data_IF_370391314935
#
_entry.id   IF_370391314935
#
_cell.length_a   1.000
_cell.length_b   1.000
_cell.length_c   1.000
_cell.angle_alpha   90.00
_cell.angle_beta   90.00
_cell.angle_gamma   90.00
#
_symmetry.space_group_name_H-M   'P 1'
#
loop_
_entity.id
_entity.type
_entity.pdbx_description
1 polymer ?
#
# COMPACT_ATOMS: atom_id res chain seq x y z
N UNK A 1 58.68 3.38 -38.86
CA UNK A 1 57.76 2.31 -38.27
C UNK A 1 58.27 2.15 -36.65
N UNK A 2 57.73 3.48 -36.14
CA UNK A 2 58.08 3.43 -34.47
C UNK A 2 57.88 4.69 -33.65
N UNK A 3 56.30 4.44 -34.20
CA UNK A 3 55.25 5.51 -34.01
C UNK A 3 53.64 4.65 -33.00
N UNK A 4 53.90 3.91 -33.18
CA UNK A 4 52.79 2.58 -32.59
C UNK A 4 53.04 2.08 -31.18
N UNK A 5 53.55 2.16 -30.19
CA UNK A 5 53.85 1.73 -29.34
C UNK A 5 53.56 2.10 -27.89
N UNK A 6 53.28 3.38 -27.87
CA UNK A 6 53.32 4.24 -26.84
C UNK A 6 51.96 4.64 -25.84
N UNK A 7 50.81 4.31 -26.74
CA UNK A 7 49.59 4.41 -26.28
C UNK A 7 48.88 3.28 -25.70
N UNK A 8 49.73 2.37 -25.03
CA UNK A 8 49.02 0.88 -24.08
C UNK A 8 49.76 1.36 -22.96
N UNK A 9 49.84 2.06 -22.70
CA UNK A 9 50.72 1.91 -20.75
C UNK A 9 50.15 2.88 -20.17
N UNK A 10 49.20 3.50 -20.01
CA UNK A 10 48.37 5.00 -19.11
C UNK A 10 46.76 4.04 -18.98
N UNK A 11 46.55 2.74 -19.01
CA UNK A 11 45.50 2.01 -18.42
C UNK A 11 45.58 1.26 -17.12
N UNK A 12 46.94 1.42 -16.09
CA UNK A 12 47.22 0.35 -15.46
C UNK A 12 48.02 1.19 -13.83
N UNK A 13 47.16 2.27 -13.81
CA UNK A 13 47.29 3.04 -12.40
C UNK A 13 46.44 3.85 -11.87
N UNK A 14 45.18 2.96 -11.62
CA UNK A 14 44.37 3.31 -10.58
C UNK A 14 43.66 2.36 -10.05
N UNK A 15 44.50 1.61 -9.54
CA UNK A 15 43.64 0.59 -8.60
C UNK A 15 45.17 0.43 -7.02
N UNK A 16 44.58 1.43 -6.47
CA UNK A 16 45.45 1.95 -5.27
C UNK A 16 44.67 2.63 -4.40
N UNK A 17 44.50 1.99 -2.82
CA UNK A 17 44.01 3.61 -1.97
C UNK A 17 42.66 3.48 -1.74
N UNK A 18 41.85 2.88 -0.93
CA UNK A 18 40.84 3.23 0.15
C UNK A 18 40.55 1.85 0.59
N UNK A 19 41.49 1.11 1.74
CA UNK A 19 41.10 0.67 2.78
C UNK A 19 41.43 1.46 4.25
N UNK A 20 40.17 1.79 4.88
CA UNK A 20 40.32 2.95 5.88
C UNK A 20 39.07 2.10 6.48
N UNK A 21 39.53 1.36 7.61
CA UNK A 21 38.58 1.00 8.92
C UNK A 21 37.62 1.27 9.41
N UNK A 22 36.49 0.28 9.77
CA UNK A 22 35.02 0.47 10.30
C UNK A 22 35.34 -1.04 11.10
N UNK A 23 35.63 -0.60 12.48
CA UNK A 23 35.57 -1.42 13.54
C UNK A 23 33.73 -1.61 14.02
N UNK A 24 33.32 -2.73 13.67
CA UNK A 24 31.80 -2.56 14.75
C UNK A 24 32.00 -2.47 16.25
N UNK A 25 30.98 -1.06 16.63
CA UNK A 25 30.89 -1.14 17.90
C UNK A 25 29.26 -1.99 17.72
N UNK A 26 29.89 -3.14 18.87
CA UNK A 26 28.38 -4.08 19.23
C UNK A 26 27.48 -3.25 20.03
N UNK A 27 26.83 -2.57 20.43
CA UNK A 27 25.26 -2.22 21.17
C UNK A 27 24.13 -3.15 21.22
N UNK A 28 24.59 -4.44 21.90
CA UNK A 28 23.81 -5.22 22.02
C UNK A 28 22.40 -3.67 22.98
N UNK A 29 21.49 -3.18 22.87
CA UNK A 29 20.25 -2.87 23.25
C UNK A 29 19.40 -4.32 22.88
N UNK A 30 19.09 -4.81 24.15
CA UNK A 30 18.16 -5.63 24.16
C UNK A 30 16.49 -4.47 24.17
N UNK A 31 15.55 -5.02 23.07
CA UNK A 31 14.31 -4.74 23.44
C UNK A 31 13.25 -5.76 24.43
N UNK A 32 13.23 -4.55 24.91
CA UNK A 32 12.17 -4.92 26.46
C UNK A 32 11.07 -5.47 25.71
N UNK A 33 10.79 -6.84 25.75
CA UNK A 33 9.53 -7.53 25.25
C UNK A 33 8.53 -6.81 26.09
N UNK A 34 7.48 -5.59 25.53
CA UNK A 34 6.84 -5.76 25.58
C UNK A 34 5.25 -6.52 25.40
N UNK A 35 5.36 -7.96 26.42
CA UNK A 35 4.46 -8.48 25.97
C UNK A 35 2.95 -8.07 25.68
N UNK A 36 2.61 -8.50 24.45
CA UNK A 36 1.23 -8.38 23.74
C UNK A 36 0.84 -10.40 24.36
N UNK A 37 -0.04 -10.60 25.82
CA UNK A 37 -0.74 -11.67 26.09
C UNK A 37 -1.61 -12.25 25.17
N UNK A 38 -1.39 -13.51 24.06
CA UNK A 38 -2.33 -14.03 23.21
C UNK A 38 -3.97 -14.13 23.99
N UNK A 39 -4.95 -13.04 23.38
CA UNK A 39 -5.97 -13.43 23.53
C UNK A 39 -6.59 -14.68 23.39
N UNK A 40 -6.68 -15.69 24.02
CA UNK A 40 -7.00 -16.69 23.61
C UNK A 40 -8.85 -16.46 23.88
N UNK A 41 -9.35 -16.84 22.72
CA UNK A 41 -10.79 -16.99 22.79
C UNK A 41 -11.63 -18.37 23.00
N UNK A 42 -11.87 -17.80 24.27
CA UNK A 42 -12.24 -18.89 25.17
C UNK A 42 -14.07 -19.35 24.12
N UNK A 43 -13.74 -20.60 23.44
CA UNK A 43 -14.66 -21.20 22.75
C UNK A 43 -15.14 -21.62 24.02
N UNK A 44 -16.42 -20.71 24.38
CA UNK A 44 -17.57 -20.93 25.02
C UNK A 44 -18.47 -22.17 24.93
N UNK A 45 -18.77 -23.20 25.80
CA UNK A 45 -19.70 -24.44 24.76
C UNK A 45 -20.64 -24.17 26.00
N UNK A 46 -22.08 -23.52 25.75
CA UNK A 46 -23.31 -23.46 27.08
C UNK A 46 -23.61 -24.78 25.79
N UNK A 47 -24.07 -25.78 26.21
CA UNK A 47 -25.30 -26.19 26.26
C UNK A 47 -26.56 -25.52 26.68
N UNK A 48 -28.10 -25.74 25.69
CA UNK A 48 -29.02 -24.89 25.98
C UNK A 48 -29.77 -26.04 27.16
N UNK A 49 -29.96 -25.35 28.32
CA UNK A 49 -30.70 -25.90 29.22
C UNK A 49 -32.06 -25.90 29.36
N UNK A 50 -33.11 -26.08 29.44
CA UNK A 50 -34.28 -26.10 29.69
C UNK A 50 -34.39 -26.03 31.30
N UNK A 51 -35.72 -25.36 31.53
CA UNK A 51 -36.24 -25.52 32.17
C UNK A 51 -35.94 -25.11 34.03
N UNK A 52 -35.87 -23.70 34.94
CA UNK A 52 -35.98 -23.41 36.09
C UNK A 52 -37.08 -22.74 36.52
N UNK A 53 -38.52 -22.87 36.60
CA UNK A 53 -39.40 -22.32 37.20
C UNK A 53 -39.22 -21.97 38.41
N UNK A 54 -38.83 -20.76 39.05
CA UNK A 54 -39.07 -20.33 40.65
C UNK A 54 -39.90 -18.99 40.74
N UNK A 55 -40.74 -19.38 41.95
CA UNK A 55 -41.54 -18.48 42.31
C UNK A 55 -40.22 -17.43 42.87
N UNK A 56 -41.09 -16.32 42.29
CA UNK A 56 -40.53 -14.41 42.72
C UNK A 56 -41.18 -14.54 43.92
N UNK A 57 -41.02 -14.17 45.18
CA UNK A 57 -41.56 -14.21 46.34
C UNK A 57 -41.72 -12.50 45.92
N UNK A 58 -43.25 -12.24 45.96
CA UNK A 58 -43.03 -10.51 46.04
C UNK A 58 -43.28 -9.60 47.49
N UNK A 59 -42.23 -9.62 48.11
CA UNK A 59 -41.66 -8.59 49.29
C UNK A 59 -42.21 -7.12 48.47
N UNK A 60 -43.77 -6.65 48.27
CA UNK A 60 -43.46 -5.07 48.04
C UNK A 60 -43.13 -4.09 49.13
N UNK A 61 -41.94 -3.85 49.23
CA UNK A 61 -41.89 -2.71 49.98
C UNK A 61 -42.49 -1.28 49.62
N UNK A 62 -43.40 -1.02 50.27
CA UNK A 62 -44.56 0.02 50.47
C UNK A 62 -43.67 1.40 51.42
N UNK A 63 -42.43 1.48 50.57
CA UNK A 63 -42.01 3.18 51.22
C UNK A 63 -41.54 4.14 49.82
N UNK A 64 -42.19 5.04 49.73
CA UNK A 64 -41.58 6.49 49.01
C UNK A 64 -42.80 6.50 48.24
N UNK A 65 -44.19 6.81 48.84
CA UNK A 65 -45.22 7.42 48.05
C UNK A 65 -45.62 9.18 48.76
N UNK A 66 -45.02 9.90 48.54
CA UNK A 66 -44.94 11.06 49.71
C UNK A 66 -44.57 12.28 49.31
N UNK A 67 -43.25 12.39 48.39
CA UNK A 67 -42.99 13.75 47.93
C UNK A 67 -43.23 14.16 46.22
N UNK A 68 -43.93 14.77 46.16
CA UNK A 68 -44.69 15.30 44.76
C UNK A 68 -43.22 15.33 43.22
N UNK A 69 -42.62 15.42 43.81
CA UNK A 69 -41.33 14.94 42.63
C UNK A 69 -41.63 14.25 41.47
N UNK A 70 -41.75 14.35 40.09
CA UNK A 70 -41.98 14.01 39.06
C UNK A 70 -40.19 12.98 38.87
N UNK A 71 -40.62 12.06 38.51
CA UNK A 71 -38.89 10.96 38.60
C UNK A 71 -37.76 11.81 37.73
N UNK A 72 -37.19 12.20 38.18
CA UNK A 72 -35.83 12.96 37.63
C UNK A 72 -35.31 11.98 36.11
N UNK A 73 -36.14 12.41 35.19
CA UNK A 73 -34.73 11.74 34.17
C UNK A 73 -33.76 11.86 34.09
N UNK A 74 -33.35 10.63 34.11
CA UNK A 74 -31.70 10.58 33.95
C UNK A 74 -31.15 10.07 32.94
N UNK A 75 -30.18 10.36 32.08
CA UNK A 75 -29.85 9.99 30.90
C UNK A 75 -28.64 9.37 31.31
N UNK A 76 -28.42 8.20 30.19
CA UNK A 76 -27.69 6.73 30.35
C UNK A 76 -26.33 7.56 30.61
N UNK A 77 -25.61 8.79 29.98
CA UNK A 77 -24.22 9.32 30.36
C UNK A 77 -24.36 9.45 31.75
N UNK A 78 -25.73 10.30 32.55
CA UNK A 78 -25.19 10.41 34.01
C UNK A 78 -25.53 9.45 34.38
N UNK A 79 -26.09 8.09 34.13
CA UNK A 79 -26.00 6.92 35.23
C UNK A 79 -24.71 6.32 34.78
N UNK A 80 -24.14 6.49 33.60
CA UNK A 80 -22.53 6.07 33.41
C UNK A 80 -21.28 7.01 34.88
N UNK A 81 -21.72 8.14 34.32
CA UNK A 81 -20.51 9.04 35.46
C UNK A 81 -20.95 9.06 37.01
N UNK A 82 -22.51 8.40 37.40
CA UNK A 82 -22.43 7.82 39.00
C UNK A 82 -22.24 5.87 38.97
N UNK A 83 -21.19 5.13 38.03
CA UNK A 83 -21.23 4.09 38.23
C UNK A 83 -22.74 3.25 37.94
N UNK A 84 -23.72 3.68 37.45
CA UNK A 84 -24.58 2.98 37.11
C UNK A 84 -24.72 2.11 35.70
N UNK A 85 -25.55 0.86 35.62
CA UNK A 85 -25.16 0.64 34.15
C UNK A 85 -26.11 1.48 33.67
N UNK A 86 -25.54 1.43 32.17
CA UNK A 86 -26.59 2.24 31.36
C UNK A 86 -27.89 1.44 30.84
N UNK A 87 -29.38 2.14 30.87
CA UNK A 87 -30.67 2.25 30.60
C UNK A 87 -30.71 1.15 29.69
N UNK A 88 -31.63 0.01 29.04
CA UNK A 88 -31.93 -0.87 27.76
C UNK A 88 -32.58 0.36 27.24
N UNK A 89 -32.01 0.10 25.36
CA UNK A 89 -33.04 1.12 24.47
C UNK A 89 -34.24 0.81 25.08
N UNK A 90 -35.34 2.08 25.20
CA UNK A 90 -36.53 1.71 25.03
C UNK A 90 -37.08 1.10 23.81
N UNK A 91 -37.63 0.41 23.86
CA UNK A 91 -38.90 0.16 22.57
C UNK A 91 -40.39 0.96 22.71
N UNK A 92 -40.25 2.30 21.66
CA UNK A 92 -40.77 2.62 21.60
C UNK A 92 -42.35 2.19 20.79
N UNK A 93 -43.07 1.77 21.47
CA UNK A 93 -44.04 0.52 21.08
C UNK A 93 -45.50 1.73 19.94
N UNK A 94 -44.96 2.89 20.24
CA UNK A 94 -45.45 3.37 18.79
C UNK A 94 -44.46 4.42 18.57
N UNK A 95 -43.91 3.74 16.89
CA UNK A 95 -43.08 4.63 16.16
C UNK A 95 -44.20 5.80 15.94
N UNK A 96 -43.61 7.32 16.50
CA UNK A 96 -44.09 8.08 16.06
C UNK A 96 -43.65 8.88 14.61
N UNK A 97 -43.92 8.80 13.48
CA UNK A 97 -43.74 9.34 11.96
C UNK A 97 -42.35 10.63 12.72
N UNK A 98 -42.32 11.30 13.66
CA UNK A 98 -41.39 12.08 14.22
C UNK A 98 -39.79 11.71 14.42
N UNK A 99 -40.03 10.25 14.85
CA UNK A 99 -38.53 9.85 15.15
C UNK A 99 -37.69 9.34 14.66
N UNK A 100 -38.13 9.44 12.66
CA UNK A 100 -37.26 9.15 12.08
C UNK A 100 -36.02 9.56 12.19
N UNK A 101 -34.45 8.74 12.06
CA UNK A 101 -33.67 9.66 12.59
C UNK A 101 -33.26 10.08 11.09
N UNK A 102 -32.61 11.38 11.32
CA UNK A 102 -32.34 11.92 9.96
C UNK A 102 -31.68 11.27 9.24
N UNK A 103 -31.85 10.90 8.02
CA UNK A 103 -31.15 9.69 6.75
C UNK A 103 -29.89 10.70 7.25
N UNK A 104 -28.65 9.66 7.09
CA UNK A 104 -27.00 10.76 7.62
C UNK A 104 -27.31 11.48 6.53
N UNK A 105 -27.19 12.87 6.41
CA UNK A 105 -26.84 13.39 5.35
C UNK A 105 -25.73 13.44 4.87
N UNK A 106 -25.89 12.81 3.69
CA UNK A 106 -24.58 12.38 2.51
C UNK A 106 -23.69 13.34 2.50
N UNK A 107 -22.86 13.96 3.31
CA UNK A 107 -21.88 14.72 2.80
C UNK A 107 -21.30 14.89 1.14
N UNK A 108 -21.48 15.90 0.53
CA UNK A 108 -20.83 16.07 -0.53
C UNK A 108 -19.16 15.06 -0.83
N UNK A 109 -19.54 14.10 -1.21
CA UNK A 109 -18.16 13.46 -2.18
C UNK A 109 -17.54 14.24 -2.16
N UNK A 110 -16.22 14.36 -1.39
CA UNK A 110 -15.09 15.39 -1.95
C UNK A 110 -14.97 15.42 -3.43
N UNK A 111 -14.96 16.51 -4.34
CA UNK A 111 -14.45 15.76 -5.84
C UNK A 111 -13.25 15.21 -5.99
N UNK A 112 -13.12 13.99 -6.41
CA UNK A 112 -12.29 13.35 -6.58
C UNK A 112 -11.36 14.07 -7.79
N UNK A 113 -10.04 14.48 -6.95
CA UNK A 113 -9.13 15.26 -7.85
C UNK A 113 -9.04 14.36 -9.06
N UNK A 114 -8.30 14.36 -10.26
CA UNK A 114 -7.66 13.71 -11.34
C UNK A 114 -6.13 14.16 -10.79
N UNK A 115 -5.64 13.04 -9.78
CA UNK A 115 -4.11 12.49 -9.82
C UNK A 115 -3.73 11.88 -10.90
N UNK A 116 -2.39 12.61 -10.83
CA UNK A 116 -1.71 12.04 -11.59
C UNK A 116 -0.19 11.62 -11.39
N UNK A 117 0.41 10.50 -11.78
CA UNK A 117 2.14 10.28 -11.60
C UNK A 117 2.94 10.91 -12.06
N UNK A 118 3.77 11.83 -11.56
CA UNK A 118 4.97 12.34 -12.06
C UNK A 118 5.90 11.53 -12.08
N UNK A 119 7.01 11.54 -13.26
CA UNK A 119 8.43 10.39 -12.70
C UNK A 119 9.46 11.82 -12.65
N UNK A 120 10.08 11.66 -11.67
CA UNK A 120 11.73 12.50 -11.23
C UNK A 120 13.10 11.56 -11.56
N UNK A 121 13.89 12.26 -11.51
CA UNK A 121 15.01 11.62 -11.39
C UNK A 121 15.39 11.38 -9.71
N UNK A 122 16.96 10.59 -9.78
CA UNK A 122 17.18 10.06 -8.75
C UNK A 122 17.15 11.59 -7.60
N UNK A 123 16.83 12.19 -7.72
CA UNK A 123 17.29 13.80 -6.80
C UNK A 123 15.53 14.16 -6.61
N UNK A 124 14.65 13.48 -6.45
CA UNK A 124 13.32 13.40 -6.39
C UNK A 124 12.73 14.96 -7.18
N UNK A 125 11.73 15.59 -6.58
CA UNK A 125 11.18 16.71 -6.52
C UNK A 125 11.99 18.32 -6.32
N UNK A 126 13.38 17.74 -6.02
CA UNK A 126 14.60 18.79 -6.18
C UNK A 126 14.74 19.10 -7.48
N UNK A 127 14.88 17.76 -8.67
CA UNK A 127 14.77 18.30 -9.74
C UNK A 127 13.81 18.55 -10.79
N UNK A 128 13.74 18.74 -11.91
CA UNK A 128 12.61 18.68 -12.76
C UNK A 128 11.83 17.28 -13.23
N UNK A 129 10.62 17.42 -13.67
CA UNK A 129 9.68 16.13 -13.95
C UNK A 129 10.78 15.72 -14.41
N UNK A 130 10.97 14.29 -15.21
CA UNK A 130 10.77 14.09 -16.62
C UNK A 130 9.49 13.34 -17.80
N UNK A 131 9.04 13.68 -16.58
CA UNK A 131 7.54 13.20 -16.96
C UNK A 131 6.47 12.21 -16.29
N UNK A 132 5.42 12.07 -16.76
CA UNK A 132 4.62 11.28 -15.82
C UNK A 132 4.54 9.44 -16.60
N UNK A 133 3.94 9.17 -15.97
CA UNK A 133 3.64 7.28 -15.92
C UNK A 133 2.56 7.61 -17.15
N UNK A 134 2.85 6.72 -18.16
CA UNK A 134 2.04 6.97 -19.52
C UNK A 134 0.58 5.67 -19.22
N UNK A 135 -0.97 6.06 -19.60
CA UNK A 135 -2.08 5.68 -19.41
C UNK A 135 -2.12 4.33 -19.70
N UNK A 136 -1.28 4.16 -21.34
CA UNK A 136 -1.09 3.49 -22.15
C UNK A 136 0.25 2.12 -21.86
N UNK A 137 -0.04 1.16 -22.21
CA UNK A 137 1.09 -0.18 -22.51
C UNK A 137 1.63 0.21 -24.09
N UNK A 138 3.28 0.17 -23.82
CA UNK A 138 4.03 0.06 -24.56
C UNK A 138 4.00 -1.41 -25.74
N UNK A 139 4.62 -1.80 -26.55
CA UNK A 139 4.29 -2.71 -27.62
C UNK A 139 4.53 -3.97 -26.60
N UNK A 140 5.16 -4.82 -25.72
CA UNK A 140 5.66 -5.07 -24.70
C UNK A 140 4.67 -5.49 -23.78
N UNK A 141 3.55 -4.40 -23.45
CA UNK A 141 2.77 -4.27 -22.47
C UNK A 141 3.03 -3.61 -21.14
N UNK A 142 4.04 -3.04 -21.07
CA UNK A 142 4.42 -2.25 -20.08
C UNK A 142 4.38 -0.53 -19.90
N UNK A 143 4.17 -0.34 -18.71
CA UNK A 143 4.10 0.93 -18.78
C UNK A 143 5.53 1.70 -18.74
N UNK A 144 5.54 2.98 -19.53
CA UNK A 144 6.75 3.71 -19.81
C UNK A 144 6.77 5.09 -19.52
N UNK A 145 7.16 6.08 -19.63
CA UNK A 145 7.58 7.40 -19.25
C UNK A 145 7.36 8.12 -20.43
N UNK A 146 5.96 8.98 -20.09
CA UNK A 146 5.74 9.71 -21.48
C UNK A 146 5.99 11.58 -20.75
N UNK A 147 5.85 12.21 -22.14
CA UNK A 147 6.19 13.59 -21.56
C UNK A 147 4.93 14.40 -21.98
N UNK A 148 3.98 13.53 -22.89
CA UNK A 148 2.47 14.42 -22.98
C UNK A 148 1.54 14.02 -22.22
N UNK A 149 1.16 15.38 -21.64
CA UNK A 149 0.44 15.50 -20.50
C UNK A 149 -0.94 14.56 -21.08
N UNK A 150 -1.94 14.73 -22.05
CA UNK A 150 -2.94 13.73 -22.14
C UNK A 150 -2.49 12.05 -22.44
N UNK A 151 -1.23 12.03 -22.37
CA UNK A 151 -1.19 10.33 -22.16
C UNK A 151 -0.67 9.84 -20.56
N UNK A 152 -0.81 11.45 -20.65
CA UNK A 152 -0.54 10.54 -18.31
C UNK A 152 -1.43 9.82 -17.67
N UNK A 153 -1.01 8.60 -17.01
CA UNK A 153 -1.97 8.07 -16.00
C UNK A 153 -2.63 8.53 -15.44
N UNK A 154 -3.93 9.23 -15.36
CA UNK A 154 -4.36 9.48 -13.93
C UNK A 154 -5.27 8.58 -13.38
N UNK A 155 -4.61 8.63 -11.56
CA UNK A 155 -5.49 7.44 -10.84
C UNK A 155 -5.91 7.87 -9.75
N UNK A 156 -7.02 7.97 -9.92
CA UNK A 156 -7.81 9.11 -8.55
C UNK A 156 -8.32 8.08 -7.31
N UNK A 157 -7.82 6.41 -7.37
CA UNK A 157 -8.16 5.43 -6.36
C UNK A 157 -6.86 5.33 -5.22
N UNK A 158 -5.66 6.12 -5.36
CA UNK A 158 -4.70 6.04 -5.08
C UNK A 158 -4.50 6.37 -3.08
N UNK A 159 -6.06 7.12 -2.77
CA UNK A 159 -6.07 7.22 -1.26
C UNK A 159 -6.96 5.63 -1.09
N UNK A 160 -6.59 4.92 -1.55
CA UNK A 160 -7.46 3.51 -0.89
C UNK A 160 -6.28 2.42 -0.20
N UNK A 161 -4.96 2.70 -0.86
CA UNK A 161 -3.44 2.22 -0.51
C UNK A 161 -3.25 1.27 -2.04
N UNK A 162 -4.08 1.23 -3.04
CA UNK A 162 -4.09 0.31 -4.24
C UNK A 162 -3.61 0.83 -5.64
N UNK A 163 -2.64 0.91 -5.80
CA UNK A 163 -2.79 1.78 -7.44
C UNK A 163 -3.33 0.68 -8.53
N UNK A 164 -4.95 1.03 -8.14
CA UNK A 164 -6.21 0.84 -9.51
C UNK A 164 -5.51 1.05 -10.83
N UNK A 165 -5.33 0.82 -12.52
CA UNK A 165 -5.41 1.86 -13.44
C UNK A 165 -6.51 2.18 -13.79
N UNK A 166 -7.23 3.33 -14.00
CA UNK A 166 -8.77 3.16 -14.07
C UNK A 166 -8.76 3.32 -15.74
N UNK A 167 -7.71 3.29 -15.78
CA UNK A 167 -7.97 3.84 -17.66
C UNK A 167 -8.05 2.17 -18.58
N UNK A 168 -7.91 0.89 -17.68
CA UNK A 168 -8.44 -0.07 -18.58
C UNK A 168 -7.27 -0.66 -19.21
N UNK A 169 -6.19 0.05 -19.68
CA UNK A 169 -5.67 -0.54 -20.64
C UNK A 169 -4.89 -1.93 -21.13
N UNK A 170 -5.60 -2.90 -21.72
CA UNK A 170 -5.31 -4.24 -21.76
C UNK A 170 -6.81 -5.10 -20.95
N UNK A 171 -7.22 -4.51 -20.13
CA UNK A 171 -8.75 -5.01 -19.19
C UNK A 171 -8.42 -5.05 -17.77
N UNK A 172 -6.89 -5.06 -17.52
CA UNK A 172 -6.29 -5.02 -16.23
C UNK A 172 -6.34 -3.74 -15.25
N UNK A 173 -6.99 -4.04 -14.02
CA UNK A 173 -7.65 -3.37 -13.29
C UNK A 173 -6.41 -2.77 -12.32
N UNK A 174 -5.52 -3.27 -12.44
CA UNK A 174 -3.99 -3.17 -11.11
C UNK A 174 -2.96 -2.97 -11.55
N UNK A 175 -1.93 -2.34 -11.64
CA UNK A 175 -0.38 -1.88 -11.28
C UNK A 175 -0.10 -2.39 -10.91
N UNK A 176 1.12 -3.76 -11.13
CA UNK A 176 2.13 -4.02 -10.31
C UNK A 176 3.50 -4.01 -11.40
N UNK A 177 4.37 -5.11 -10.86
CA UNK A 177 5.77 -5.35 -11.16
C UNK A 177 5.44 -7.70 -11.88
N UNK A 178 6.03 -7.62 -13.26
CA UNK A 178 5.66 -8.77 -13.57
C UNK A 178 7.25 -9.23 -13.63
N UNK A 179 8.07 -10.16 -13.53
CA UNK A 179 8.83 -11.14 -13.78
C UNK A 179 8.90 -12.26 -14.92
N UNK A 180 10.09 -11.89 -15.52
CA UNK A 180 10.03 -13.06 -16.65
C UNK A 180 10.26 -14.79 -15.91
N UNK A 181 11.21 -14.67 -15.55
CA UNK A 181 11.77 -16.60 -14.55
C UNK A 181 12.55 -15.94 -13.33
N UNK A 182 11.65 -15.21 -12.55
CA UNK A 182 12.38 -15.41 -11.00
C UNK A 182 11.58 -14.58 -10.28
N UNK A 183 10.71 -15.31 -8.79
CA UNK A 183 10.09 -14.70 -7.73
C UNK A 183 11.01 -14.23 -7.12
N UNK A 184 12.66 -14.18 -7.18
CA UNK A 184 13.54 -13.29 -6.67
C UNK A 184 14.09 -12.19 -7.12
N UNK A 185 13.90 -11.31 -6.04
CA UNK A 185 14.84 -9.91 -6.73
C UNK A 185 15.82 -9.87 -5.59
N UNK A 186 16.90 -10.54 -6.40
CA UNK A 186 18.41 -10.31 -5.40
C UNK A 186 19.13 -8.83 -5.90
N UNK A 187 19.92 -8.53 -4.90
CA UNK A 187 20.43 -7.29 -4.32
C UNK A 187 21.33 -6.91 -5.84
N UNK A 188 22.42 -7.97 -5.88
CA UNK A 188 23.17 -8.20 -6.94
C UNK A 188 23.37 -9.02 -8.38
N UNK A 189 22.10 -9.16 -8.68
CA UNK A 189 22.01 -10.39 -10.24
C UNK A 189 20.75 -8.73 -10.86
N UNK A 190 21.44 -8.80 -12.49
CA UNK A 190 20.16 -8.08 -13.52
C UNK A 190 19.27 -8.72 -13.52
N UNK A 191 18.59 -8.99 -13.14
CA UNK A 191 17.08 -9.15 -12.52
C UNK A 191 15.97 -7.84 -12.74
N UNK A 192 15.72 -7.35 -13.30
CA UNK A 192 14.27 -6.54 -13.57
C UNK A 192 13.27 -7.21 -13.66
N UNK A 193 12.08 -6.43 -13.24
CA UNK A 193 10.88 -6.52 -13.08
C UNK A 193 9.83 -5.86 -13.43
N UNK A 194 9.40 -5.46 -14.60
CA UNK A 194 8.82 -4.48 -15.10
C UNK A 194 7.61 -4.38 -15.01
N UNK A 195 6.99 -3.20 -14.85
CA UNK A 195 5.65 -2.39 -14.56
C UNK A 195 4.86 -2.21 -15.46
N UNK A 196 3.91 -3.36 -15.33
CA UNK A 196 2.44 -3.84 -16.02
C UNK A 196 1.42 -3.72 -15.72
N UNK A 197 0.29 -4.22 -16.17
CA UNK A 197 -1.22 -4.16 -16.10
C UNK A 197 -1.37 -5.86 -15.81
N UNK A 198 -2.17 -5.48 -14.42
CA UNK A 198 -2.37 -7.48 -13.99
C UNK A 198 -3.71 -7.14 -13.03
N UNK A 199 -4.35 -8.86 -12.77
CA UNK A 199 -5.18 -9.24 -12.19
C UNK A 199 -4.69 -8.90 -10.50
N UNK A 200 -5.35 -8.57 -9.85
CA UNK A 200 -5.06 -8.28 -8.10
C UNK A 200 -4.01 -9.50 -7.89
N UNK A 201 -3.76 -9.73 -6.77
CA UNK A 201 -2.87 -10.65 -6.41
C UNK A 201 -3.03 -10.31 -4.24
N UNK A 202 -3.18 -11.31 -3.52
CA UNK A 202 -3.30 -11.29 -2.20
C UNK A 202 -1.95 -9.68 -1.95
N UNK A 203 -2.35 -9.06 -0.78
CA UNK A 203 -1.38 -7.88 -0.38
C UNK A 203 -0.38 -8.45 0.59
N UNK A 204 0.71 -8.22 0.21
CA UNK A 204 1.99 -8.61 1.14
C UNK A 204 2.06 -10.10 0.98
N UNK A 205 1.44 -10.67 -0.04
CA UNK A 205 2.08 -12.09 -0.68
C UNK A 205 3.50 -12.08 -1.23
N UNK A 206 4.47 -13.03 -1.75
CA UNK A 206 5.28 -13.41 -2.65
C UNK A 206 4.71 -13.22 -4.29
N UNK A 207 5.25 -13.18 -5.09
CA UNK A 207 4.67 -13.05 -6.26
C UNK A 207 3.90 -14.11 -7.01
N UNK A 208 2.62 -14.44 -7.29
CA UNK A 208 1.98 -15.22 -8.07
C UNK A 208 2.42 -15.16 -9.06
N UNK A 209 2.15 -16.70 -9.87
CA UNK A 209 2.88 -17.31 -11.44
C UNK A 209 1.23 -17.48 -11.72
N UNK A 210 1.16 -16.58 -12.85
CA UNK A 210 -0.30 -16.00 -13.66
C UNK A 210 -0.20 -15.94 -15.02
N UNK A 211 -1.33 -16.11 -16.01
CA UNK A 211 -1.24 -16.07 -17.44
C UNK A 211 -2.32 -14.36 -17.34
N UNK A 212 -2.93 -13.88 -16.22
CA UNK A 212 -3.86 -12.28 -16.20
C UNK A 212 -2.77 -11.55 -16.30
N UNK A 213 -2.24 -11.34 -16.90
CA UNK A 213 -1.33 -9.73 -17.13
C UNK A 213 -1.03 -9.38 -18.26
N UNK A 214 -0.79 -8.19 -18.84
CA UNK A 214 -0.09 -7.44 -20.03
C UNK A 214 0.84 -8.07 -20.56
N UNK A 215 2.15 -8.10 -20.08
CA UNK A 215 3.22 -8.88 -21.07
C UNK A 215 2.59 -10.18 -21.82
N UNK A 216 2.96 -9.95 -23.64
CA UNK A 216 2.46 -11.72 -23.88
C UNK A 216 1.73 -12.42 -23.43
N UNK A 217 0.02 -11.64 -23.39
CA UNK A 217 -0.71 -12.64 -22.91
C UNK A 217 -0.85 -13.67 -22.62
N UNK A 218 -1.30 -14.47 -22.31
CA UNK A 218 -1.45 -16.27 -22.50
C UNK A 218 0.08 -17.27 -21.38
N UNK A 219 1.20 -16.24 -21.72
CA UNK A 219 2.28 -16.58 -21.09
C UNK A 219 1.98 -16.78 -19.40
N UNK A 220 2.45 -17.86 -18.96
CA UNK A 220 2.65 -17.95 -17.49
C UNK A 220 3.89 -16.74 -16.85
N UNK A 221 3.96 -15.41 -16.02
CA UNK A 221 4.98 -14.53 -15.04
C UNK A 221 4.79 -14.64 -14.20
N UNK A 222 5.66 -14.67 -13.24
CA UNK A 222 5.13 -13.78 -11.52
C UNK A 222 4.99 -12.33 -11.59
N UNK A 223 3.79 -12.18 -11.06
CA UNK A 223 3.47 -10.82 -10.82
C UNK A 223 3.11 -10.34 -9.44
N UNK A 224 2.98 -9.36 -9.28
CA UNK A 224 2.55 -8.58 -7.66
C UNK A 224 2.06 -6.82 -7.76
N UNK A 225 1.09 -6.83 -7.60
CA UNK A 225 0.31 -5.76 -7.72
C UNK A 225 -0.02 -4.76 -6.27
N UNK A 226 0.11 -5.53 -5.88
CA UNK A 226 -0.12 -4.92 -4.26
C UNK A 226 1.28 -4.35 -3.49
N UNK A 227 2.50 -4.09 -4.50
CA UNK A 227 3.28 -3.46 -4.51
C UNK A 227 3.54 -2.05 -4.19
N UNK A 228 2.72 -1.21 -3.85
CA UNK A 228 2.63 0.35 -3.70
C UNK A 228 2.22 0.69 -2.58
N UNK A 229 3.18 1.27 -1.96
CA UNK A 229 3.37 2.21 -0.69
C UNK A 229 2.92 3.86 -0.69
N UNK A 230 2.95 4.65 -0.24
CA UNK A 230 2.53 5.71 0.21
C UNK A 230 3.22 6.43 0.76
N UNK A 231 4.61 7.32 0.70
CA UNK A 231 5.61 7.46 1.68
C UNK A 231 5.54 9.33 2.05
N UNK A 232 6.28 9.75 2.34
CA UNK A 232 6.34 11.52 2.15
C UNK A 232 6.39 11.89 1.12
N UNK A 233 5.58 13.11 1.13
CA UNK A 233 5.53 13.90 -0.29
C UNK A 233 4.81 13.32 -1.53
N UNK A 234 3.72 12.44 -0.86
CA UNK A 234 3.45 12.06 -1.90
C UNK A 234 3.82 11.00 -3.24
N UNK A 235 5.22 10.41 -2.59
CA UNK A 235 6.16 9.65 -3.21
C UNK A 235 5.44 8.31 -3.11
N UNK A 236 5.45 7.15 -4.34
CA UNK A 236 4.93 6.16 -4.67
C UNK A 236 6.24 5.36 -4.39
N UNK A 237 6.31 4.30 -3.36
CA UNK A 237 7.41 3.29 -2.68
C UNK A 237 7.45 2.24 -3.29
N UNK A 238 7.64 1.47 -4.36
CA UNK A 238 7.36 0.01 -4.53
C UNK A 238 8.20 -1.28 -3.59
N UNK A 239 7.35 -2.31 -3.36
CA UNK A 239 7.84 -3.39 -2.18
C UNK A 239 7.53 -4.60 -3.31
N UNK A 240 8.73 -5.32 -3.25
CA UNK A 240 8.58 -6.83 -3.83
C UNK A 240 8.47 -7.56 -2.70
N UNK A 241 8.20 -8.71 -2.52
CA UNK A 241 8.59 -9.61 -1.40
C UNK A 241 9.00 -11.21 -1.80
N UNK A 242 9.94 -11.62 -1.60
CA UNK A 242 10.42 -12.48 -2.18
C UNK A 242 10.01 -13.73 -1.37
N UNK A 243 10.35 -15.39 -2.11
CA UNK A 243 9.05 -16.27 -1.73
C UNK A 243 9.63 -16.43 -0.17
N UNK A 244 10.99 -16.28 0.43
CA UNK A 244 10.80 -16.52 1.61
C UNK A 244 10.33 -15.30 2.81
N UNK A 245 9.41 -14.30 2.21
CA UNK A 245 8.80 -13.56 2.59
C UNK A 245 8.94 -12.20 3.22
N UNK A 246 10.33 -11.90 2.74
CA UNK A 246 11.06 -10.68 3.03
C UNK A 246 11.06 -9.78 2.09
N UNK A 247 10.89 -8.41 2.16
CA UNK A 247 11.01 -7.62 1.15
C UNK A 247 12.33 -7.15 0.59
N UNK A 248 12.43 -7.57 -0.08
CA UNK A 248 13.73 -6.98 -1.99
C UNK A 248 14.02 -5.57 -1.48
N UNK A 249 14.87 -5.33 -1.63
CA UNK A 249 15.47 -3.58 -1.43
C UNK A 249 15.06 -3.82 -3.29
N UNK A 250 14.24 -2.32 -3.52
CA UNK A 250 13.69 -2.17 -4.38
C UNK A 250 14.20 -0.31 -5.04
N UNK A 251 14.67 -0.47 -6.20
CA UNK A 251 15.05 0.86 -6.94
C UNK A 251 14.39 0.43 -7.78
N UNK A 252 13.55 1.68 -8.46
CA UNK A 252 13.26 1.93 -9.57
C UNK A 252 14.13 2.78 -10.49
N UNK A 253 14.11 2.20 -11.91
CA UNK A 253 14.66 2.45 -13.04
C UNK A 253 13.37 2.79 -14.53
N UNK A 254 14.11 3.23 -15.34
CA UNK A 254 13.74 3.79 -16.85
C UNK A 254 14.56 3.09 -17.70
N UNK A 255 14.49 2.93 -18.41
CA UNK A 255 14.96 2.32 -19.68
C UNK A 255 14.55 2.79 -20.89
N UNK A 256 15.66 3.45 -21.27
CA UNK A 256 15.84 4.99 -22.41
C UNK A 256 15.58 4.56 -24.16
N UNK A 257 16.14 3.77 -24.39
CA UNK A 257 16.76 2.90 -25.19
C UNK A 257 16.26 1.72 -25.57
N UNK A 258 15.84 1.44 -26.72
CA UNK A 258 14.62 0.69 -27.43
C UNK A 258 13.36 0.37 -26.81
N UNK A 259 12.84 -0.46 -26.19
CA UNK A 259 11.27 -0.58 -25.02
C UNK A 259 11.27 0.14 -23.87
N UNK A 260 10.80 1.77 -24.15
CA UNK A 260 10.86 2.47 -22.94
C UNK A 260 9.94 1.69 -21.65
N UNK A 261 10.56 1.60 -20.85
CA UNK A 261 9.80 0.80 -19.45
C UNK A 261 10.13 0.88 -18.33
N UNK A 262 8.98 1.03 -17.37
CA UNK A 262 9.43 1.13 -16.18
C UNK A 262 9.61 -0.23 -15.36
N UNK A 263 10.44 0.24 -14.60
CA UNK A 263 10.97 -1.28 -13.76
C UNK A 263 11.50 -0.68 -12.33
N UNK A 264 11.16 -2.23 -11.41
CA UNK A 264 12.62 -2.33 -10.67
C UNK A 264 13.26 -3.26 -10.48
N UNK A 265 14.17 -2.99 -9.76
CA UNK A 265 15.84 -3.88 -9.33
C UNK A 265 16.16 -3.94 -8.08
N UNK A 266 17.18 -5.12 -7.57
CA UNK A 266 17.57 -4.47 -6.44
C UNK A 266 18.90 -3.41 -6.16
N UNK A 267 19.30 -3.22 -7.46
CA UNK A 267 20.27 -1.91 -7.64
C UNK A 267 19.82 -1.63 -8.99
N UNK A 268 20.13 -0.32 -9.40
CA UNK A 268 19.68 0.09 -10.95
C UNK A 268 20.92 0.02 -11.35
N UNK A 269 21.81 0.45 -10.97
CA UNK A 269 23.57 0.55 -11.24
C UNK A 269 23.59 -1.13 -11.66
N UNK A 270 23.63 -1.90 -10.62
CA UNK A 270 23.98 -3.31 -10.75
C UNK A 270 23.19 -3.86 -12.35
N UNK A 271 21.78 -3.23 -12.58
CA UNK A 271 21.06 -3.99 -14.06
C UNK A 271 22.10 -3.54 -15.32
N UNK A 272 22.99 -3.48 -15.26
CA UNK A 272 24.64 -3.11 -16.45
C UNK A 272 23.96 -2.61 -17.47
N UNK A 273 22.83 -1.52 -17.11
CA UNK A 273 22.25 -0.36 -18.14
C UNK A 273 23.19 0.19 -17.80
N UNK A 274 24.07 0.88 -19.00
CA UNK A 274 24.71 1.37 -18.29
C UNK A 274 24.51 3.23 -18.43
N UNK A 275 22.96 2.54 -19.29
CA UNK A 275 22.64 4.54 -19.61
C UNK A 275 20.72 3.86 -18.57
N UNK A 276 20.82 3.62 -17.60
CA UNK A 276 19.15 3.61 -17.16
C UNK A 276 19.54 4.28 -15.72
N UNK A 277 18.85 5.81 -15.94
CA UNK A 277 18.25 6.39 -14.86
C UNK A 277 17.76 5.59 -14.12
N UNK A 278 17.92 5.87 -12.29
CA UNK A 278 16.93 5.86 -11.14
C UNK A 278 16.36 6.84 -11.37
N UNK A 279 14.44 6.37 -11.10
CA UNK A 279 13.88 7.02 -11.01
C UNK A 279 13.00 7.74 -9.47
N UNK A 280 12.07 8.43 -9.55
CA UNK A 280 10.97 8.35 -8.55
C UNK A 280 9.61 8.98 -8.85
N UNK A 281 8.50 8.19 -8.40
CA UNK A 281 7.16 8.60 -8.62
C UNK A 281 6.63 9.44 -7.88
N UNK A 282 5.69 10.05 -8.02
CA UNK A 282 5.12 11.25 -7.13
C UNK A 282 4.10 11.51 -7.91
N UNK A 283 2.62 11.22 -6.51
CA UNK A 283 1.66 11.69 -6.74
C UNK A 283 1.65 13.26 -6.82
N UNK A 284 0.47 13.52 -8.02
CA UNK A 284 0.13 15.33 -7.73
C UNK A 284 -1.19 15.39 -7.87
N UNK A 285 -2.11 16.04 -7.46
CA UNK A 285 -3.49 16.15 -7.01
C UNK A 285 -3.52 17.44 -8.27
N UNK A 286 -4.92 17.58 -8.09
CA UNK A 286 -5.25 18.62 -9.51
C UNK A 286 -5.13 18.68 -10.66
N UNK A 287 -4.50 17.49 -11.19
CA UNK A 287 -3.39 17.53 -12.53
C UNK A 287 -4.72 17.26 -13.69
N UNK A 288 -4.32 19.05 -14.26
CA UNK A 288 -4.78 19.59 -15.49
C UNK A 288 -4.06 19.70 -16.80
N UNK A 289 -4.24 18.65 -17.88
CA UNK A 289 -3.92 19.21 -19.23
C UNK A 289 -4.63 20.47 -19.68
#
# INVERSE_FOLDING_TARGET
MVQSLLKSLFLYSALAASAVLAAPAHHQSEPLERGVVPREYLRSPYPLTDGLTAPISEAISKRSLEQGGGPKKVTNGMRIANGLPPLAPRKLYHASPAGSAHKPRGSPALPVGNTAILVYGSAGRSGAPLGYVSKNLNSYGDYFVTTKCAEAMINPQLDSGALTNPANSGGYSNIGFLAYNSQTLPTALIRNVYMGGMSATPSGSSPVLSTQHSDLPGQQRYMESNVWSLGANSELIPTWINPDGKPALTELGYKTTGDTSIFISGGVAAAGLSSTPQIRLFLTDNFTC
#
